data_IF_629493713718
#
_entry.id   IF_629493713718
#
_cell.length_a   1.000
_cell.length_b   1.000
_cell.length_c   1.000
_cell.angle_alpha   90.00
_cell.angle_beta   90.00
_cell.angle_gamma   90.00
#
_symmetry.space_group_name_H-M   'P 1'
#
loop_
_entity.id
_entity.type
_entity.pdbx_description
1 polymer ?
#
# COMPACT_ATOMS: atom_id res chain seq x y z
N UNK A 1 -13.51 -1.49 -13.38
CA UNK A 1 -12.23 -1.48 -13.73
C UNK A 1 -11.65 -1.43 -11.92
N UNK A 2 -10.17 -1.88 -11.55
CA UNK A 2 -10.18 -1.63 -9.87
C UNK A 2 -8.98 -0.44 -10.65
N UNK A 3 -9.34 0.27 -9.26
CA UNK A 3 -8.14 1.70 -9.48
C UNK A 3 -6.77 1.37 -9.06
N UNK A 4 -6.07 2.06 -9.29
CA UNK A 4 -4.37 1.42 -8.97
C UNK A 4 -4.01 1.37 -7.66
N UNK A 5 -4.62 1.94 -6.59
CA UNK A 5 -4.87 2.08 -5.04
C UNK A 5 -5.61 0.64 -4.61
N UNK A 6 -6.42 0.19 -5.28
CA UNK A 6 -7.25 -1.22 -4.34
C UNK A 6 -6.44 -2.04 -5.43
N UNK A 7 -5.47 -1.93 -6.19
CA UNK A 7 -4.54 -3.21 -6.41
C UNK A 7 -3.80 -3.25 -5.73
N UNK A 8 -3.07 -1.89 -5.42
CA UNK A 8 -2.13 -2.04 -4.10
C UNK A 8 -2.57 -3.00 -3.15
N UNK A 9 -3.59 -2.69 -2.19
CA UNK A 9 -4.32 -3.63 -1.16
C UNK A 9 -4.18 -4.64 -1.40
N UNK A 10 -4.99 -4.88 -2.90
CA UNK A 10 -5.01 -6.55 -3.21
C UNK A 10 -3.71 -7.35 -2.92
N UNK A 11 -2.49 -6.69 -3.84
CA UNK A 11 -1.77 -7.59 -3.76
C UNK A 11 -0.72 -7.03 -2.59
N UNK A 12 -1.06 -6.62 -1.78
CA UNK A 12 -0.56 -6.34 -0.83
C UNK A 12 -1.02 -7.21 0.77
N UNK A 13 -2.34 -7.91 0.53
CA UNK A 13 -2.87 -9.22 0.83
C UNK A 13 -2.44 -10.77 0.21
N UNK A 14 -1.66 -10.49 -0.52
CA UNK A 14 -1.01 -11.75 -0.81
C UNK A 14 0.73 -11.96 -0.88
N UNK A 15 1.00 -12.97 -1.74
CA UNK A 15 2.78 -13.44 -1.32
C UNK A 15 3.37 -12.88 -2.32
N UNK A 16 2.44 -11.98 -3.47
CA UNK A 16 2.97 -11.33 -4.76
C UNK A 16 3.90 -10.52 -4.33
N UNK A 17 4.62 -9.78 -5.47
CA UNK A 17 5.29 -8.60 -5.26
C UNK A 17 4.39 -7.30 -5.11
N UNK A 18 4.53 -6.24 -4.30
CA UNK A 18 3.70 -5.40 -4.54
C UNK A 18 4.47 -4.43 -5.53
N UNK A 19 6.04 -4.32 -5.92
CA UNK A 19 6.62 -3.27 -6.69
C UNK A 19 6.16 -3.05 -7.77
N UNK A 20 5.93 -4.19 -8.83
CA UNK A 20 4.34 -3.42 -9.85
C UNK A 20 2.96 -2.68 -9.66
N UNK A 21 2.76 -2.96 -8.46
CA UNK A 21 1.48 -2.07 -8.24
C UNK A 21 1.55 -0.72 -7.79
N UNK A 22 2.63 -0.66 -6.83
CA UNK A 22 3.34 1.15 -6.97
C UNK A 22 4.00 1.67 -8.31
N UNK A 23 4.40 0.55 -8.70
CA UNK A 23 4.34 1.41 -10.44
C UNK A 23 3.54 2.23 -10.97
N UNK A 24 2.47 1.55 -10.65
CA UNK A 24 1.85 1.75 -11.36
C UNK A 24 0.23 2.90 -10.81
N UNK A 25 0.80 2.92 -9.61
CA UNK A 25 0.05 3.90 -9.13
C UNK A 25 0.73 5.24 -8.89
N UNK A 26 2.25 5.35 -8.94
CA UNK A 26 2.71 6.46 -9.23
C UNK A 26 2.99 7.15 -10.65
N UNK A 27 2.75 6.04 -11.46
CA UNK A 27 2.10 6.46 -12.96
C UNK A 27 1.31 7.15 -13.26
N UNK A 28 -0.04 6.92 -12.42
CA UNK A 28 -0.91 8.09 -12.51
C UNK A 28 -1.24 8.97 -11.91
N UNK A 29 -0.09 9.37 -11.09
CA UNK A 29 0.06 10.80 -9.99
C UNK A 29 -0.66 10.21 -8.90
N UNK A 30 -0.48 9.03 -8.08
CA UNK A 30 -0.83 8.48 -6.90
C UNK A 30 -0.02 9.00 -5.69
N UNK A 31 -0.56 9.72 -4.41
CA UNK A 31 0.66 10.54 -3.65
C UNK A 31 1.09 9.60 -2.78
N UNK A 32 2.38 9.75 -2.04
CA UNK A 32 2.97 9.15 -0.97
C UNK A 32 1.76 8.51 0.18
N UNK A 33 0.72 9.57 0.13
CA UNK A 33 -0.52 9.56 1.48
C UNK A 33 -0.90 8.15 1.04
N UNK A 34 -1.68 8.38 -0.51
CA UNK A 34 -2.71 7.57 -0.69
C UNK A 34 -1.86 5.81 -0.50
N UNK A 35 -0.95 6.18 -0.94
CA UNK A 35 -0.02 4.83 -1.48
C UNK A 35 -0.03 4.09 0.13
N UNK A 36 0.35 4.77 1.28
CA UNK A 36 0.76 4.85 2.68
C UNK A 36 -0.50 4.45 3.00
N UNK A 37 -2.14 4.66 3.04
CA UNK A 37 -2.85 4.42 3.30
C UNK A 37 -3.30 3.32 3.00
N UNK A 38 -3.57 3.20 1.65
CA UNK A 38 -4.26 1.55 1.12
C UNK A 38 -3.22 0.59 1.96
N UNK A 39 -1.53 0.58 1.96
CA UNK A 39 -1.20 -0.10 2.57
C UNK A 39 -1.19 -0.58 4.03
N UNK A 40 -1.41 0.77 4.86
CA UNK A 40 -1.91 0.48 5.92
C UNK A 40 -3.46 -0.05 6.85
N UNK A 41 -4.22 -0.07 5.30
CA UNK A 41 -5.53 -0.89 5.87
C UNK A 41 -5.38 -2.25 5.51
N UNK A 42 -4.13 -2.59 5.16
CA UNK A 42 -4.02 -4.35 4.89
C UNK A 42 -2.77 -5.23 6.21
N UNK A 43 -1.23 -4.11 5.82
CA UNK A 43 -0.32 -4.42 7.32
C UNK A 43 -0.63 -3.81 8.62
N UNK A 44 -1.73 -2.93 8.76
CA UNK A 44 -1.85 -2.02 9.78
C UNK A 44 -0.58 -1.26 10.29
N UNK A 45 -0.27 -0.60 11.50
CA UNK A 45 0.74 0.57 11.42
C UNK A 45 2.04 -0.24 12.60
N UNK A 46 2.83 0.06 12.08
CA UNK A 46 3.86 -0.75 13.33
C UNK A 46 3.70 0.72 14.33
N UNK A 47 3.82 -0.46 15.64
CA UNK A 47 3.70 -0.09 17.15
C UNK A 47 4.98 -0.40 17.56
N UNK A 48 5.90 0.87 18.17
CA UNK A 48 6.77 0.35 19.02
C UNK A 48 6.15 0.13 20.29
N UNK A 49 7.24 -0.89 20.95
CA UNK A 49 6.83 -1.85 22.31
C UNK A 49 7.77 -1.27 23.66
N UNK A 50 8.60 0.09 23.19
CA UNK A 50 9.28 0.86 24.06
C UNK A 50 8.44 1.65 24.96
N UNK A 51 7.81 1.52 25.72
CA UNK A 51 7.33 1.99 27.21
C UNK A 51 8.58 2.64 27.79
N UNK A 52 8.76 3.84 27.40
CA UNK A 52 9.88 4.88 28.32
C UNK A 52 9.22 5.24 29.88
#
# INVERSE_FOLDING_TARGET
>A
MISALAEISKVAGSTENVMPALKAAIKVGATVGEICDALRAVWGVYRSSEAF
#
